data_IF_816822383761
#
_entry.id   IF_816822383761
#
_cell.length_a   1.000
_cell.length_b   1.000
_cell.length_c   1.000
_cell.angle_alpha   90.00
_cell.angle_beta   90.00
_cell.angle_gamma   90.00
#
_symmetry.space_group_name_H-M   'P 1'
#
loop_
_entity.id
_entity.type
_entity.pdbx_description
1 polymer ?
#
# COMPACT_ATOMS: atom_id res chain seq x y z
N UNK A 1 -2.71 -0.38 -18.01
CA UNK A 1 -1.90 -0.15 -16.35
C UNK A 1 -3.32 -1.30 -16.24
N UNK A 2 -2.67 -2.76 -15.75
CA UNK A 2 -4.18 -3.73 -15.56
C UNK A 2 -4.71 -3.40 -13.94
N UNK A 3 -5.84 -2.51 -13.75
CA UNK A 3 -6.28 -2.46 -12.25
C UNK A 3 -7.21 -3.16 -11.85
N UNK A 4 -6.78 -4.62 -12.49
CA UNK A 4 -7.14 -5.85 -12.50
C UNK A 4 -6.22 -6.42 -10.87
N UNK A 5 -5.21 -5.94 -11.13
CA UNK A 5 -3.80 -6.45 -9.94
C UNK A 5 -4.75 -6.38 -8.71
N UNK A 6 -4.59 -4.73 -8.32
CA UNK A 6 -5.39 -4.40 -7.15
C UNK A 6 -6.19 -4.50 -6.53
N UNK A 7 -7.02 -4.77 -7.46
CA UNK A 7 -8.78 -5.11 -7.40
C UNK A 7 -8.76 -6.78 -6.00
N UNK A 8 -7.91 -7.70 -7.13
CA UNK A 8 -7.89 -9.12 -7.03
C UNK A 8 -6.98 -8.86 -5.17
N UNK A 9 -6.64 -8.17 -5.45
CA UNK A 9 -5.19 -8.15 -3.88
C UNK A 9 -5.93 -7.76 -2.37
N UNK A 10 -6.71 -6.93 -3.31
CA UNK A 10 -7.92 -5.82 -2.31
C UNK A 10 -8.75 -7.11 -1.97
N UNK A 11 -9.79 -7.78 -2.67
CA UNK A 11 -10.74 -8.97 -2.67
C UNK A 11 -10.42 -9.47 -1.42
N UNK A 12 -8.96 -10.76 -2.14
CA UNK A 12 -8.63 -11.53 -1.25
C UNK A 12 -7.99 -11.02 0.02
N UNK A 13 -7.48 -9.40 0.22
CA UNK A 13 -7.60 -9.69 1.52
C UNK A 13 -9.02 -9.19 2.59
N UNK A 14 -9.84 -9.05 1.79
CA UNK A 14 -11.13 -9.21 2.39
C UNK A 14 -11.74 -9.89 2.58
N UNK A 15 -11.64 -11.25 1.72
CA UNK A 15 -12.03 -12.48 1.98
C UNK A 15 -11.59 -13.30 3.25
N UNK A 16 -9.76 -13.08 3.33
CA UNK A 16 -9.09 -13.60 4.34
C UNK A 16 -9.65 -12.86 5.54
N UNK A 17 -9.44 -11.62 5.24
CA UNK A 17 -9.69 -10.61 7.21
C UNK A 17 -11.47 -11.14 7.58
N UNK A 18 -12.50 -11.35 6.83
CA UNK A 18 -13.84 -11.80 6.71
C UNK A 18 -14.16 -13.60 7.26
N UNK A 19 -13.46 -14.14 7.23
CA UNK A 19 -12.47 -15.25 7.65
C UNK A 19 -12.07 -15.32 8.71
N UNK A 20 -10.65 -14.22 9.06
CA UNK A 20 -10.44 -13.98 10.21
C UNK A 20 -11.30 -13.44 11.73
N UNK A 21 -12.24 -12.75 11.32
CA UNK A 21 -13.57 -12.66 12.04
C UNK A 21 -14.36 -13.38 12.55
N UNK A 22 -14.87 -14.05 11.10
CA UNK A 22 -15.59 -15.26 12.11
C UNK A 22 -15.12 -16.30 12.97
N UNK A 23 -13.32 -16.61 12.76
CA UNK A 23 -12.75 -17.88 13.28
C UNK A 23 -12.99 -16.98 14.92
N UNK A 24 -12.71 -15.28 15.24
CA UNK A 24 -12.41 -15.16 16.05
C UNK A 24 -13.90 -14.76 17.09
N UNK A 25 -15.01 -14.46 16.05
CA UNK A 25 -16.59 -14.73 16.65
C UNK A 25 -16.69 -16.24 17.56
N UNK A 26 -16.52 -17.39 16.44
CA UNK A 26 -16.98 -18.36 17.06
C UNK A 26 -15.65 -18.79 18.02
N UNK A 27 -14.52 -17.99 18.24
CA UNK A 27 -13.89 -17.90 19.67
C UNK A 27 -14.42 -17.43 21.02
N UNK A 28 -15.11 -16.33 20.62
CA UNK A 28 -15.64 -15.70 22.07
C UNK A 28 -16.45 -16.39 22.89
N UNK A 29 -16.85 -17.45 22.19
CA UNK A 29 -17.22 -18.91 23.94
C UNK A 29 -16.06 -19.41 25.05
N UNK A 30 -14.89 -18.58 24.57
CA UNK A 30 -13.63 -19.61 25.58
C UNK A 30 -13.04 -18.43 26.32
N UNK A 31 -12.51 -18.98 27.61
CA UNK A 31 -11.53 -17.89 28.56
C UNK A 31 -10.91 -17.71 28.17
N UNK A 32 -9.83 -18.05 26.87
CA UNK A 32 -8.38 -18.39 26.88
C UNK A 32 -7.80 -16.55 26.16
N UNK A 33 -7.59 -15.97 27.18
CA UNK A 33 -7.55 -14.44 26.81
C UNK A 33 -6.21 -14.35 25.85
N UNK A 34 -5.43 -15.04 25.84
CA UNK A 34 -4.02 -14.93 24.98
C UNK A 34 -4.54 -15.27 23.25
N UNK A 35 -5.34 -16.34 23.32
CA UNK A 35 -5.67 -17.26 22.16
C UNK A 35 -6.71 -15.91 21.47
N UNK A 36 -7.50 -15.33 22.49
CA UNK A 36 -8.39 -13.72 21.59
C UNK A 36 -7.38 -12.85 21.11
N UNK A 37 -6.90 -12.41 21.93
CA UNK A 37 -5.87 -11.31 22.10
C UNK A 37 -5.12 -11.82 20.84
N UNK A 38 -4.63 -12.76 20.55
CA UNK A 38 -3.66 -13.54 19.13
C UNK A 38 -4.77 -13.11 17.71
N UNK A 39 -6.14 -13.73 17.90
CA UNK A 39 -7.33 -13.38 16.92
C UNK A 39 -7.49 -12.36 16.41
N UNK A 40 -7.67 -11.62 18.27
CA UNK A 40 -8.03 -10.03 17.73
C UNK A 40 -6.94 -9.37 16.58
N UNK A 41 -5.56 -9.86 17.47
CA UNK A 41 -4.00 -9.18 16.28
C UNK A 41 -4.12 -9.42 14.74
N UNK A 42 -4.47 -10.73 14.39
CA UNK A 42 -4.36 -11.70 13.00
C UNK A 42 -5.62 -10.68 12.50
N UNK A 43 -6.94 -10.24 12.88
CA UNK A 43 -8.10 -9.39 12.32
C UNK A 43 -7.42 -7.90 12.18
N UNK A 44 -6.79 -7.27 13.05
CA UNK A 44 -6.14 -6.10 12.62
C UNK A 44 -4.74 -5.73 11.77
N UNK A 45 -4.46 -6.86 11.32
CA UNK A 45 -3.06 -6.80 10.91
C UNK A 45 -3.93 -7.39 9.60
N UNK A 46 -4.80 -8.21 8.97
CA UNK A 46 -5.43 -8.73 7.78
C UNK A 46 -6.22 -6.87 7.53
N UNK A 47 -7.01 -6.12 8.35
CA UNK A 47 -7.93 -4.62 7.83
C UNK A 47 -6.76 -3.69 7.12
N UNK A 48 -5.51 -4.03 7.94
CA UNK A 48 -4.43 -3.01 7.76
C UNK A 48 -3.86 -3.19 6.68
N UNK A 49 -3.31 -4.93 6.12
CA UNK A 49 -3.76 -5.14 4.40
C UNK A 49 -4.43 -4.80 3.52
N UNK A 50 -5.39 -4.95 3.97
CA UNK A 50 -6.74 -4.60 3.23
C UNK A 50 -6.51 -3.22 3.06
N UNK A 51 -6.35 -1.94 3.98
CA UNK A 51 -5.78 -0.69 3.34
C UNK A 51 -4.97 -0.56 2.28
N UNK A 52 -4.05 -1.14 2.91
CA UNK A 52 -2.55 -0.99 2.14
C UNK A 52 -2.65 -1.37 0.80
N UNK A 53 -3.87 -2.00 0.18
CA UNK A 53 -4.39 -2.33 -0.98
C UNK A 53 -4.83 -1.00 -2.10
N UNK A 54 -5.64 -0.01 -0.76
CA UNK A 54 -6.22 0.79 -1.32
C UNK A 54 -5.02 2.22 -1.51
N UNK A 55 -4.37 1.87 -0.55
CA UNK A 55 -3.11 3.38 -0.32
C UNK A 55 -2.52 3.37 -1.92
N UNK A 56 -2.19 1.63 -2.24
CA UNK A 56 -1.46 1.46 -3.79
C UNK A 56 -2.15 2.13 -4.60
N UNK A 57 -3.60 1.51 -4.94
CA UNK A 57 -4.52 2.31 -5.91
C UNK A 57 -4.34 3.76 -5.96
N UNK A 58 -4.34 4.71 -4.74
CA UNK A 58 -4.77 5.91 -4.70
C UNK A 58 -3.54 7.01 -5.25
N UNK A 59 -2.32 6.19 -4.86
CA UNK A 59 -0.97 7.01 -4.38
C UNK A 59 0.24 7.08 -5.08
N UNK A 60 -0.04 6.07 -5.34
CA UNK A 60 0.99 5.28 -6.32
C UNK A 60 1.15 5.22 -7.76
N UNK A 61 0.00 5.93 -9.08
CA UNK A 61 -0.21 5.83 -9.97
C UNK A 61 1.31 6.66 -10.78
N UNK A 62 1.95 5.56 -11.52
CA UNK A 62 3.31 5.98 -12.41
C UNK A 62 4.45 6.84 -11.20
N UNK A 63 4.55 5.37 -10.03
CA UNK A 63 5.68 5.33 -9.30
C UNK A 63 6.24 4.07 -8.98
N UNK A 64 6.52 3.43 -10.12
CA UNK A 64 6.88 1.69 -10.67
C UNK A 64 8.17 1.26 -8.76
N UNK A 65 8.60 1.90 -8.49
CA UNK A 65 9.60 1.78 -7.72
C UNK A 65 9.19 1.89 -6.13
N UNK A 66 7.97 2.54 -5.93
CA UNK A 66 7.28 2.75 -4.42
C UNK A 66 5.96 1.89 -4.77
N UNK A 67 5.40 1.29 -5.42
CA UNK A 67 4.84 -0.08 -6.06
C UNK A 67 5.42 -1.18 -5.79
N UNK A 68 6.25 -1.59 -6.60
CA UNK A 68 7.55 -2.65 -6.03
C UNK A 68 7.63 -2.43 -4.50
N UNK A 69 7.97 -1.33 -3.80
CA UNK A 69 8.31 -1.37 -2.50
C UNK A 69 7.16 -2.02 -1.77
N UNK A 70 6.04 -1.06 -1.96
CA UNK A 70 4.67 -0.96 -1.29
C UNK A 70 4.40 -2.73 -1.33
N UNK A 71 4.23 -3.35 -2.37
CA UNK A 71 3.94 -5.13 -2.99
C UNK A 71 5.01 -5.74 -1.78
N UNK A 72 6.64 -5.63 -1.96
CA UNK A 72 7.13 -6.20 -0.96
C UNK A 72 6.63 -6.62 0.70
N UNK A 73 6.29 -4.96 1.07
CA UNK A 73 5.64 -5.05 2.27
C UNK A 73 4.68 -5.51 2.59
N UNK A 74 3.67 -5.65 1.58
CA UNK A 74 2.33 -6.15 1.65
C UNK A 74 2.47 -7.74 1.72
N UNK A 75 3.51 -8.29 0.75
CA UNK A 75 3.86 -9.86 0.59
C UNK A 75 4.35 -10.26 1.97
N UNK A 76 5.08 -9.95 2.57
CA UNK A 76 5.93 -9.83 3.59
C UNK A 76 5.19 -9.99 5.11
N UNK A 77 4.45 -8.87 5.18
CA UNK A 77 3.30 -8.91 6.11
C UNK A 77 2.30 -9.64 5.80
N UNK A 78 2.06 -10.68 4.91
CA UNK A 78 0.79 -11.46 4.49
C UNK A 78 1.43 -12.63 5.00
N UNK A 79 2.78 -12.83 5.13
CA UNK A 79 3.54 -14.14 5.57
C UNK A 79 3.57 -14.37 6.83
N UNK A 80 3.77 -13.23 7.23
CA UNK A 80 3.92 -12.97 8.69
C UNK A 80 3.30 -13.28 9.86
N UNK A 81 1.43 -12.64 9.25
CA UNK A 81 0.18 -13.01 10.09
C UNK A 81 -0.26 -14.48 9.25
N UNK A 82 0.38 -14.73 7.93
CA UNK A 82 -0.20 -16.71 7.78
C UNK A 82 0.90 -17.44 8.73
N UNK A 83 1.79 -17.30 9.26
CA UNK A 83 2.57 -18.08 10.02
C UNK A 83 1.91 -17.45 11.57
N UNK A 84 1.71 -16.55 11.58
CA UNK A 84 1.07 -16.47 13.19
C UNK A 84 -0.40 -16.70 13.28
N UNK A 85 -1.64 -17.18 12.35
CA UNK A 85 -2.48 -17.92 12.33
C UNK A 85 -2.00 -19.75 12.55
N UNK A 86 -1.57 -20.13 11.79
CA UNK A 86 -0.79 -21.26 11.95
C UNK A 86 0.01 -21.67 13.25
N UNK A 87 0.42 -20.63 13.99
CA UNK A 87 1.16 -20.82 15.43
C UNK A 87 -0.45 -20.90 16.29
N UNK A 88 -0.90 -19.86 16.16
CA UNK A 88 -2.18 -19.79 17.24
C UNK A 88 -3.48 -21.06 16.78
N UNK A 89 -2.98 -21.46 15.56
CA UNK A 89 -4.02 -22.98 15.11
C UNK A 89 -3.42 -24.05 16.40
N UNK A 90 -1.79 -24.28 15.95
CA UNK A 90 -1.78 -24.95 16.83
C UNK A 90 -1.70 -25.05 18.35
N UNK A 91 -1.49 -23.77 18.54
CA UNK A 91 -1.75 -23.63 20.15
C UNK A 91 -2.82 -23.98 20.81
N UNK A 92 -3.91 -23.68 20.07
CA UNK A 92 -5.09 -24.26 20.42
C UNK A 92 -5.64 -25.51 20.06
N UNK A 93 -5.18 -26.58 19.07
CA UNK A 93 -5.19 -27.99 19.51
C UNK A 93 -4.77 -28.74 20.74
N UNK A 94 -3.14 -27.70 20.89
CA UNK A 94 -2.62 -28.60 22.48
C UNK A 94 -2.88 -27.88 23.42
N UNK A 95 -4.19 -26.92 23.53
CA UNK A 95 -5.11 -26.22 24.86
C UNK A 95 -6.02 -27.23 24.89
N UNK A 96 -6.37 -28.31 23.58
CA UNK A 96 -7.56 -29.13 23.96
C UNK A 96 -7.26 -30.16 24.06
N UNK A 97 -5.80 -30.72 24.24
CA UNK A 97 -5.28 -31.86 24.24
C UNK A 97 -4.41 -32.33 25.46
N UNK A 98 -4.86 -31.44 26.70
CA UNK A 98 -4.58 -31.78 27.76
C UNK A 98 -3.16 -31.95 27.84
N UNK A 99 -2.14 -30.99 27.42
CA UNK A 99 -0.77 -30.37 27.91
C UNK A 99 -0.32 -30.14 29.47
N UNK A 100 0.66 -30.73 29.36
CA UNK A 100 1.42 -30.22 30.91
C UNK A 100 1.65 -28.49 30.77
N UNK A 101 1.58 -28.19 32.22
CA UNK A 101 1.53 -26.72 32.95
C UNK A 101 2.61 -26.04 32.24
N UNK A 102 3.46 -26.81 32.14
CA UNK A 102 4.98 -26.15 31.37
C UNK A 102 5.15 -26.12 29.83
N UNK A 103 4.70 -26.77 29.52
CA UNK A 103 4.77 -26.53 27.99
C UNK A 103 3.39 -25.02 27.78
N UNK A 104 2.71 -25.06 28.41
CA UNK A 104 1.38 -24.14 28.48
C UNK A 104 1.95 -22.88 28.35
N UNK A 105 3.13 -22.81 29.49
CA UNK A 105 4.06 -21.25 29.92
C UNK A 105 5.29 -21.49 28.56
N UNK A 106 5.65 -22.40 28.07
CA UNK A 106 6.48 -21.53 27.28
C UNK A 106 5.74 -21.24 25.99
N UNK A 107 4.70 -21.93 25.21
CA UNK A 107 3.74 -21.68 24.34
C UNK A 107 3.38 -20.16 24.56
N UNK A 108 3.26 -19.95 25.53
CA UNK A 108 2.30 -18.73 26.08
C UNK A 108 3.61 -17.20 25.87
N UNK A 109 4.79 -17.55 26.15
CA UNK A 109 6.00 -16.73 25.91
C UNK A 109 6.42 -16.48 24.10
N UNK A 110 6.17 -17.21 23.36
CA UNK A 110 6.56 -17.71 22.09
C UNK A 110 5.51 -16.84 20.99
N UNK A 111 3.80 -17.02 21.92
CA UNK A 111 3.13 -16.49 21.05
C UNK A 111 3.22 -14.65 21.46
N UNK A 112 3.53 -14.29 22.33
CA UNK A 112 3.95 -13.14 23.10
C UNK A 112 5.16 -12.26 22.09
N UNK A 113 6.31 -12.92 22.15
CA UNK A 113 7.22 -12.39 20.92
C UNK A 113 7.18 -12.40 19.88
N UNK A 114 6.30 -13.24 18.71
CA UNK A 114 6.11 -13.55 18.13
C UNK A 114 4.80 -11.93 17.82
N UNK A 115 3.57 -11.75 18.33
CA UNK A 115 3.02 -10.46 18.64
C UNK A 115 3.55 -9.33 18.41
N UNK A 116 4.88 -9.09 19.23
CA UNK A 116 5.66 -7.83 19.40
C UNK A 116 6.45 -7.48 18.10
N UNK A 117 6.83 -8.79 17.18
CA UNK A 117 7.57 -8.68 16.09
C UNK A 117 6.68 -8.13 14.83
N UNK A 118 5.31 -8.79 15.23
CA UNK A 118 4.15 -8.40 14.09
C UNK A 118 3.95 -7.23 14.33
N UNK A 119 3.48 -6.36 15.48
CA UNK A 119 2.82 -5.17 16.15
C UNK A 119 4.19 -3.82 15.87
N UNK A 120 5.29 -4.69 15.95
CA UNK A 120 6.61 -3.56 15.27
C UNK A 120 6.44 -3.26 13.64
N UNK A 121 6.58 -4.39 13.33
CA UNK A 121 6.61 -4.43 11.84
C UNK A 121 5.55 -3.64 11.07
N UNK A 122 4.21 -3.63 11.75
CA UNK A 122 3.41 -3.15 10.66
C UNK A 122 2.87 -1.45 11.35
N UNK A 123 3.75 -1.28 12.72
CA UNK A 123 3.70 0.10 12.88
C UNK A 123 4.64 0.73 12.13
N UNK A 124 5.58 0.10 11.67
CA UNK A 124 7.07 0.84 10.61
C UNK A 124 6.47 0.77 9.53
N UNK A 125 5.82 -0.13 9.05
CA UNK A 125 5.11 -0.34 7.34
C UNK A 125 3.87 0.70 7.57
N UNK A 126 3.17 1.05 8.73
CA UNK A 126 2.03 2.31 8.73
C UNK A 126 3.17 3.56 9.06
N UNK A 127 4.00 3.66 9.56
CA UNK A 127 4.72 4.71 9.23
C UNK A 127 5.41 5.06 8.07
N UNK A 128 5.97 4.20 7.10
CA UNK A 128 6.30 4.12 5.59
C UNK A 128 5.37 4.61 4.67
N UNK A 129 3.79 3.85 5.24
CA UNK A 129 3.17 4.58 4.34
C UNK A 129 2.29 6.28 4.64
N UNK A 130 2.66 6.72 5.69
CA UNK A 130 2.48 8.02 6.60
C UNK A 130 3.30 8.85 5.65
N UNK A 131 4.68 8.51 5.38
CA UNK A 131 6.03 9.22 4.99
C UNK A 131 5.73 9.09 4.31
N UNK A 132 4.47 8.53 2.65
CA UNK A 132 4.90 8.60 1.64
C UNK A 132 5.81 7.68 0.45
N UNK A 133 6.31 6.42 1.36
CA UNK A 133 7.21 5.40 1.13
C UNK A 133 8.69 6.56 0.72
N UNK A 134 9.16 7.52 1.24
CA UNK A 134 10.30 8.19 0.72
C UNK A 134 11.47 7.58 0.89
N UNK A 135 11.59 6.89 2.06
CA UNK A 135 13.08 5.99 1.90
C UNK A 135 13.07 5.44 0.53
N UNK A 136 12.31 4.87 -0.43
CA UNK A 136 12.46 4.98 -2.22
C UNK A 136 12.42 6.18 -2.91
N UNK A 137 13.80 6.63 -3.41
CA UNK A 137 14.62 7.37 -4.16
C UNK A 137 13.73 6.99 -5.14
N UNK A 138 12.57 7.84 -6.03
CA UNK A 138 12.44 7.33 -7.39
C UNK A 138 13.06 7.47 -8.26
N UNK A 139 13.52 6.03 -8.88
CA UNK A 139 14.10 6.47 -10.18
C UNK A 139 13.13 6.94 -11.07
N UNK A 140 13.88 8.38 -11.66
CA UNK A 140 13.37 9.51 -12.24
C UNK A 140 13.22 8.62 -13.35
N UNK A 141 11.88 9.54 -13.90
CA UNK A 141 11.25 8.38 -15.32
C UNK A 141 12.39 9.14 -16.23
N UNK A 142 12.89 8.90 -16.73
CA UNK A 142 14.26 9.25 -18.12
C UNK A 142 13.69 8.95 -19.06
N UNK A 143 12.06 7.93 -19.12
CA UNK A 143 11.74 7.57 -20.27
C UNK A 143 10.61 8.13 -20.76
N UNK A 144 9.53 8.81 -19.78
CA UNK A 144 8.42 9.31 -19.84
C UNK A 144 8.46 10.78 -18.91
N UNK A 145 9.61 11.57 -19.36
CA UNK A 145 9.55 13.11 -18.51
C UNK A 145 8.23 13.56 -18.77
N UNK A 146 7.34 14.06 -17.87
CA UNK A 146 6.05 14.86 -18.10
C UNK A 146 6.39 15.65 -19.18
N UNK A 147 5.99 16.21 -19.79
CA UNK A 147 5.76 17.37 -20.94
C UNK A 147 4.61 17.89 -21.03
N UNK A 148 5.01 19.54 -21.30
CA UNK A 148 3.46 20.45 -21.74
C UNK A 148 3.91 20.86 -23.30
N UNK A 149 2.67 21.14 -23.52
CA UNK A 149 2.56 21.77 -25.05
C UNK A 149 2.32 22.95 -24.87
N UNK A 150 3.30 23.76 -25.73
CA UNK A 150 3.40 25.30 -25.66
C UNK A 150 1.93 25.70 -26.83
N UNK A 151 1.21 26.42 -26.51
CA UNK A 151 0.07 27.22 -26.66
C UNK A 151 0.23 28.04 -27.57
N UNK A 152 1.73 28.31 -27.84
CA UNK A 152 2.22 29.28 -29.53
C UNK A 152 2.48 28.50 -30.38
N UNK A 153 3.92 27.09 -30.10
CA UNK A 153 4.15 26.63 -31.22
C UNK A 153 3.90 24.92 -30.99
N UNK A 154 2.95 24.62 -30.54
CA UNK A 154 3.09 23.01 -30.10
C UNK A 154 4.03 22.54 -29.74
N UNK A 155 5.16 23.06 -29.37
CA UNK A 155 6.61 22.24 -29.08
C UNK A 155 5.86 21.60 -27.27
N UNK A 156 6.55 20.58 -27.52
CA UNK A 156 6.20 19.83 -26.13
C UNK A 156 7.93 20.17 -25.26
N UNK A 157 7.43 20.31 -24.24
CA UNK A 157 8.68 21.07 -23.29
C UNK A 157 8.84 20.18 -21.96
N UNK A 158 9.56 19.81 -21.60
CA UNK A 158 9.97 19.40 -20.08
C UNK A 158 8.89 19.91 -18.73
N UNK A 159 8.85 19.56 -17.78
CA UNK A 159 8.19 20.77 -16.62
C UNK A 159 8.96 21.18 -15.98
N UNK A 160 10.42 20.94 -16.29
CA UNK A 160 11.57 21.70 -15.59
C UNK A 160 11.87 23.31 -16.12
N UNK A 161 10.96 23.29 -17.44
CA UNK A 161 11.64 24.41 -17.97
C UNK A 161 10.06 25.54 -17.85
N UNK A 162 10.56 26.01 -17.67
CA UNK A 162 9.21 27.52 -16.80
C UNK A 162 8.73 28.26 -18.21
N UNK A 163 9.42 28.24 -19.22
CA UNK A 163 9.19 29.16 -21.04
C UNK A 163 9.54 28.37 -21.95
N UNK A 164 8.37 28.21 -22.77
CA UNK A 164 8.84 27.40 -24.08
C UNK A 164 10.40 27.76 -25.01
N UNK A 165 11.29 26.77 -24.59
CA UNK A 165 12.29 26.45 -25.72
C UNK A 165 12.00 26.88 -26.51
N UNK A 166 11.50 26.43 -27.71
CA UNK A 166 11.41 26.85 -28.29
C UNK A 166 11.17 28.42 -29.50
N UNK A 167 10.29 28.49 -28.54
CA UNK A 167 9.90 30.40 -28.37
C UNK A 167 10.69 31.23 -27.63
N UNK A 168 11.55 30.79 -26.68
CA UNK A 168 12.87 31.39 -26.07
C UNK A 168 14.20 31.35 -27.62
N UNK A 169 14.14 30.67 -27.55
CA UNK A 169 15.78 30.08 -28.83
C UNK A 169 15.04 31.24 -30.04
N UNK A 170 13.78 31.35 -30.59
CA UNK A 170 13.19 31.54 -31.96
C UNK A 170 11.98 32.51 -31.15
N UNK A 171 12.01 33.74 -31.12
CA UNK A 171 10.57 34.47 -31.01
C UNK A 171 10.68 35.04 -32.02
N UNK A 172 9.03 34.39 -32.82
CA UNK A 172 8.49 34.79 -33.88
C UNK A 172 8.18 36.52 -33.61
N UNK A 173 8.85 37.01 -34.37
CA UNK A 173 8.17 38.77 -34.66
C UNK A 173 6.60 38.52 -35.22
N UNK A 174 5.32 39.34 -34.44
CA UNK A 174 4.59 39.72 -34.30
C UNK A 174 4.13 40.42 -35.77
N UNK A 175 2.99 39.74 -36.60
CA UNK A 175 2.71 40.11 -37.60
C UNK A 175 2.09 41.73 -37.27
N UNK A 176 2.77 42.41 -37.67
CA UNK A 176 2.22 43.77 -37.57
C UNK A 176 0.66 44.04 -38.44
N UNK A 177 -0.13 43.92 -37.89
CA UNK A 177 -1.70 44.02 -37.67
C UNK A 177 -2.02 45.16 -38.48
N UNK A 178 -2.47 44.95 -39.61
CA UNK A 178 -2.93 46.03 -40.77
C UNK A 178 -3.72 45.41 -41.58
N UNK A 179 -5.42 44.92 -41.39
CA UNK A 179 -6.13 44.97 -42.12
C UNK A 179 -7.47 44.35 -41.58
N UNK A 180 -8.36 45.15 -42.45
CA UNK A 180 -10.03 45.84 -41.49
C UNK A 180 -10.82 44.40 -42.24
N UNK A 181 -11.67 44.22 -41.03
CA UNK A 181 -12.72 44.73 -42.04
C UNK A 181 -14.18 44.46 -40.54
N UNK A 182 -14.73 45.37 -40.98
CA UNK A 182 -16.19 45.83 -40.40
C UNK A 182 -16.77 44.75 -41.17
N UNK A 183 -17.90 44.45 -40.43
CA UNK A 183 -19.10 43.70 -40.74
C UNK A 183 -20.40 44.27 -39.03
N UNK A 184 -20.99 44.81 -39.14
CA UNK A 184 -22.36 45.34 -37.60
C UNK A 184 -22.93 46.50 -38.25
N UNK A 185 -23.90 46.61 -39.38
CA UNK A 185 -25.15 46.72 -39.51
C UNK A 185 -25.82 46.64 -40.54
#
# INVERSE_FOLDING_TARGET
MDDTSCLDRWEACEASMEKARSELQAFEESNNTTLREGLMMIVQCRQFLKWSCVYEYIHLEHEDSKEEFLRFLQDYASTLVQSFSETLKKEREKALSETTLEEVTCSRGNLYDVTINIGNYLYNFGKALQDGLDVVEVRHYDDFSPCWLCDRCTYANTWLHKVCQMCYEFPVEKPSGSFLNKVSS
#
